data_IF_067783284657
#
_entry.id   IF_067783284657
#
_cell.length_a   1.000
_cell.length_b   1.000
_cell.length_c   1.000
_cell.angle_alpha   90.00
_cell.angle_beta   90.00
_cell.angle_gamma   90.00
#
_symmetry.space_group_name_H-M   'P 1'
#
loop_
_entity.id
_entity.type
_entity.pdbx_description
1 polymer ?
#
# COMPACT_ATOMS: atom_id res chain seq x y z
N UNK A 1 -35.60 31.55 -18.38
CA UNK A 1 -36.86 31.00 -17.92
C UNK A 1 -37.27 30.99 -16.36
N UNK A 2 -38.57 31.47 -15.53
CA UNK A 2 -38.88 31.61 -14.42
C UNK A 2 -39.92 30.44 -14.39
N UNK A 3 -40.13 29.37 -13.64
CA UNK A 3 -41.32 28.73 -13.27
C UNK A 3 -41.13 28.23 -11.85
N UNK A 4 -41.29 28.43 -10.65
CA UNK A 4 -42.47 28.13 -9.50
C UNK A 4 -43.12 26.34 -9.47
N UNK A 5 -42.77 25.97 -8.50
CA UNK A 5 -43.62 26.11 -7.13
C UNK A 5 -43.26 26.04 -6.16
N UNK A 6 -43.96 26.01 -4.70
CA UNK A 6 -43.62 25.57 -3.20
C UNK A 6 -44.82 24.61 -3.40
N UNK A 7 -44.49 23.63 -2.03
CA UNK A 7 -45.51 23.05 -1.19
C UNK A 7 -44.80 22.53 0.47
N UNK A 8 -44.16 23.29 1.38
CA UNK A 8 -45.36 23.45 2.45
C UNK A 8 -46.00 21.84 3.11
N UNK A 9 -45.35 21.33 3.97
CA UNK A 9 -46.16 20.65 4.72
C UNK A 9 -45.83 20.25 6.08
N UNK A 10 -46.01 20.98 7.08
CA UNK A 10 -45.84 21.16 8.74
C UNK A 10 -46.74 19.90 9.04
N UNK A 11 -46.32 18.70 9.67
CA UNK A 11 -46.79 17.64 10.75
C UNK A 11 -45.87 17.60 12.06
N UNK A 12 -46.07 18.30 13.22
CA UNK A 12 -45.84 18.00 14.64
C UNK A 12 -46.75 16.97 15.10
N UNK A 13 -45.88 15.85 15.85
CA UNK A 13 -46.17 15.24 16.35
C UNK A 13 -45.27 14.64 17.34
N UNK A 14 -45.72 14.95 18.81
CA UNK A 14 -44.90 15.04 19.92
C UNK A 14 -45.37 14.12 20.50
N UNK A 15 -44.25 13.09 20.81
CA UNK A 15 -44.39 11.88 21.95
C UNK A 15 -43.11 12.06 23.19
N UNK A 16 -43.16 12.27 23.75
CA UNK A 16 -42.48 12.18 25.09
C UNK A 16 -42.58 11.01 25.63
N UNK A 17 -41.63 10.32 25.27
CA UNK A 17 -41.68 8.85 25.93
C UNK A 17 -40.19 8.54 26.69
N UNK A 18 -40.16 8.66 28.09
CA UNK A 18 -38.70 8.54 29.06
C UNK A 18 -39.41 7.49 29.47
N UNK A 19 -38.69 6.06 29.07
CA UNK A 19 -38.24 4.97 29.47
C UNK A 19 -36.93 4.75 29.72
N UNK A 20 -36.35 4.71 30.81
CA UNK A 20 -34.92 4.51 31.32
C UNK A 20 -34.36 3.29 31.00
N UNK A 21 -33.36 3.54 29.92
CA UNK A 21 -32.19 2.18 29.76
C UNK A 21 -31.00 2.78 30.61
N UNK A 22 -30.73 1.37 31.71
CA UNK A 22 -29.83 1.05 32.40
C UNK A 22 -28.93 0.71 31.34
N UNK A 23 -28.29 1.70 30.30
CA UNK A 23 -27.67 1.25 29.56
C UNK A 23 -25.93 0.31 30.24
N UNK A 24 -25.97 -0.72 30.17
CA UNK A 24 -24.80 -1.01 30.32
C UNK A 24 -23.65 -0.02 29.81
N UNK A 25 -22.86 0.16 30.38
CA UNK A 25 -21.62 0.69 30.32
C UNK A 25 -20.00 -0.50 29.29
N UNK A 26 -20.58 -0.90 28.41
CA UNK A 26 -19.95 -1.90 27.54
C UNK A 26 -18.57 -1.52 27.57
N UNK A 27 -17.39 -1.41 27.55
CA UNK A 27 -15.87 -1.14 27.92
C UNK A 27 -16.15 0.03 26.34
N UNK A 28 -15.96 1.00 26.70
CA UNK A 28 -16.10 1.79 25.15
C UNK A 28 -15.32 1.60 24.71
N UNK A 29 -15.34 1.75 22.78
CA UNK A 29 -14.69 0.75 21.76
C UNK A 29 -13.41 1.67 21.86
N UNK A 30 -14.16 3.16 22.41
CA UNK A 30 -12.02 4.09 22.42
C UNK A 30 -11.44 3.56 22.48
N UNK A 31 -11.38 2.80 23.42
CA UNK A 31 -9.94 2.09 24.27
C UNK A 31 -9.51 0.82 23.69
N UNK A 32 -10.05 0.41 22.24
CA UNK A 32 -9.25 -0.90 21.77
C UNK A 32 -8.93 0.10 20.43
N UNK A 33 -9.39 0.69 19.89
CA UNK A 33 -8.70 1.31 18.54
C UNK A 33 -7.52 1.96 18.33
N UNK A 34 -7.83 2.88 19.79
CA UNK A 34 -6.38 3.31 20.13
C UNK A 34 -5.28 2.66 20.16
N UNK A 35 -5.07 0.75 20.33
CA UNK A 35 -4.26 -0.02 20.24
C UNK A 35 -3.75 -0.18 18.87
N UNK A 36 -4.36 -0.62 18.23
CA UNK A 36 -4.40 -0.89 16.59
C UNK A 36 -3.57 0.22 16.00
N UNK A 37 -4.07 1.52 15.89
CA UNK A 37 -3.25 2.68 15.29
C UNK A 37 -2.10 2.57 15.55
N UNK A 38 -0.90 2.82 14.18
CA UNK A 38 -0.06 3.10 14.26
C UNK A 38 0.63 4.24 13.52
N UNK A 39 1.81 4.78 13.66
CA UNK A 39 2.47 5.60 12.66
C UNK A 39 3.58 5.22 11.66
N UNK A 40 3.59 5.57 10.46
CA UNK A 40 4.59 5.60 9.35
C UNK A 40 5.58 6.43 9.20
N UNK A 41 6.72 6.11 9.32
CA UNK A 41 7.74 7.30 8.18
C UNK A 41 8.69 6.49 7.59
N UNK A 42 8.43 7.42 6.48
CA UNK A 42 9.89 6.89 5.40
C UNK A 42 11.40 7.55 5.83
N UNK A 43 12.14 6.03 6.44
CA UNK A 43 13.09 6.98 6.91
C UNK A 43 14.10 6.74 5.98
N UNK A 44 14.49 5.74 4.85
CA UNK A 44 15.15 5.34 4.09
C UNK A 44 14.66 5.07 2.90
N UNK A 45 15.36 5.45 1.62
CA UNK A 45 15.42 5.21 0.80
C UNK A 45 16.59 4.75 -0.22
N UNK A 46 16.79 4.40 -1.26
CA UNK A 46 18.11 3.81 -2.05
C UNK A 46 17.99 4.61 -3.05
N UNK A 47 19.06 5.65 -3.68
CA UNK A 47 19.37 6.44 -4.61
C UNK A 47 19.66 5.64 -5.97
N UNK A 48 19.22 5.54 -7.23
CA UNK A 48 19.34 5.21 -8.48
C UNK A 48 20.40 5.84 -9.16
N UNK A 49 21.45 5.38 -9.45
CA UNK A 49 22.59 5.84 -10.13
C UNK A 49 22.07 6.87 -11.26
N UNK A 50 22.41 8.55 -11.96
CA UNK A 50 21.72 9.25 -13.08
C UNK A 50 22.43 8.61 -13.97
N UNK A 51 24.11 7.69 -14.34
CA UNK A 51 24.23 6.74 -15.64
C UNK A 51 23.27 5.50 -16.00
N UNK A 52 22.26 5.47 -14.96
CA UNK A 52 20.79 4.49 -15.04
C UNK A 52 19.72 4.96 -16.13
N UNK A 53 19.27 6.22 -16.13
CA UNK A 53 18.80 7.45 -17.02
C UNK A 53 17.22 6.68 -16.31
N UNK A 54 16.89 6.64 -15.61
CA UNK A 54 15.47 6.16 -14.72
C UNK A 54 15.46 6.32 -13.55
N UNK A 55 14.94 7.27 -12.45
CA UNK A 55 14.60 7.39 -11.18
C UNK A 55 13.49 6.42 -10.51
N UNK A 56 13.41 5.69 -9.01
CA UNK A 56 12.33 5.69 -8.52
C UNK A 56 12.36 6.47 -7.22
N UNK A 57 11.30 6.56 -6.99
CA UNK A 57 10.65 7.47 -5.78
C UNK A 57 9.81 7.44 -4.82
N UNK A 58 9.99 6.96 -3.83
CA UNK A 58 8.80 6.21 -2.70
C UNK A 58 8.36 7.84 -1.67
N UNK A 59 6.58 7.92 -1.44
CA UNK A 59 6.02 8.59 -1.07
C UNK A 59 5.36 8.30 -0.24
N UNK A 60 5.00 8.79 1.41
CA UNK A 60 3.87 8.56 2.09
C UNK A 60 3.00 9.23 1.33
N UNK A 61 1.68 8.78 1.40
CA UNK A 61 0.07 9.24 0.95
C UNK A 61 -0.75 9.31 2.24
N UNK A 62 -0.09 8.06 3.25
CA UNK A 62 -1.14 8.45 4.16
C UNK A 62 -0.21 7.46 5.32
N UNK A 63 0.06 8.20 6.27
CA UNK A 63 1.25 7.74 7.44
C UNK A 63 1.13 7.09 8.35
N UNK A 64 -0.77 6.87 8.51
CA UNK A 64 -1.25 6.45 9.87
C UNK A 64 -2.18 4.63 9.53
N UNK A 65 -1.86 4.04 10.30
CA UNK A 65 -2.72 2.79 10.22
C UNK A 65 -3.55 3.09 11.15
N UNK A 66 -4.96 3.00 10.92
CA UNK A 66 -6.09 3.52 11.54
C UNK A 66 -7.07 1.87 11.49
N UNK A 67 -7.91 1.66 12.26
CA UNK A 67 -8.83 0.78 12.04
C UNK A 67 -9.64 1.00 10.77
N UNK A 68 -10.17 1.86 10.22
CA UNK A 68 -11.17 2.17 8.67
C UNK A 68 -10.10 2.49 8.04
N UNK A 69 -8.52 3.14 7.77
CA UNK A 69 -7.70 3.62 7.12
C UNK A 69 -6.54 2.90 7.34
N UNK A 70 -5.78 1.90 5.94
CA UNK A 70 -4.31 1.77 5.87
C UNK A 70 -3.37 2.87 6.04
N UNK A 71 -2.06 2.91 6.37
CA UNK A 71 -0.89 3.60 5.89
C UNK A 71 -0.97 3.26 4.34
N UNK A 72 -0.77 4.27 3.60
CA UNK A 72 -0.09 4.20 1.94
C UNK A 72 0.83 5.02 1.44
N UNK A 73 1.53 4.19 0.65
CA UNK A 73 2.77 4.71 -0.16
C UNK A 73 2.59 4.77 -1.84
N UNK A 74 3.10 5.62 -2.48
CA UNK A 74 3.37 6.07 -3.76
C UNK A 74 4.46 5.23 -4.31
N UNK A 75 4.92 4.38 -5.18
CA UNK A 75 6.25 4.53 -5.96
C UNK A 75 6.28 4.71 -7.22
N UNK A 76 6.91 5.38 -7.62
CA UNK A 76 6.45 6.70 -8.77
C UNK A 76 8.05 5.94 -9.64
N UNK A 77 8.07 5.45 -10.64
CA UNK A 77 9.61 5.26 -11.40
C UNK A 77 9.62 6.04 -12.60
N UNK A 78 10.48 7.00 -13.30
CA UNK A 78 10.01 7.69 -14.47
C UNK A 78 11.42 7.37 -15.24
N UNK A 79 11.52 7.34 -16.72
CA UNK A 79 12.40 7.26 -17.63
C UNK A 79 12.83 8.18 -17.78
N UNK A 80 14.29 8.69 -16.98
CA UNK A 80 14.57 10.11 -17.41
C UNK A 80 15.75 10.41 -19.15
N UNK A 81 16.24 9.29 -19.06
CA UNK A 81 16.89 8.87 -20.90
C UNK A 81 16.35 9.14 -21.89
N UNK A 82 16.84 7.91 -22.59
CA UNK A 82 15.77 7.49 -24.24
C UNK A 82 15.33 6.68 -23.79
N UNK A 83 13.98 6.17 -24.49
CA UNK A 83 13.43 4.90 -24.91
C UNK A 83 13.69 3.82 -24.73
N UNK A 84 13.23 3.12 -23.70
CA UNK A 84 14.19 2.01 -22.67
C UNK A 84 13.34 0.69 -22.35
N UNK A 85 13.09 -0.12 -22.02
CA UNK A 85 12.13 -1.07 -21.30
C UNK A 85 13.04 -0.97 -20.18
N UNK A 86 11.81 -1.53 -18.80
CA UNK A 86 11.86 -1.33 -17.66
C UNK A 86 11.18 -2.09 -16.75
N UNK A 87 12.12 -3.00 -16.12
CA UNK A 87 11.02 -4.38 -14.98
C UNK A 87 10.09 -3.92 -13.83
N UNK A 88 9.68 -2.21 -13.73
CA UNK A 88 8.87 -1.82 -12.92
C UNK A 88 7.10 -2.28 -12.90
N UNK A 89 7.19 -2.77 -14.24
CA UNK A 89 5.26 -3.70 -13.91
C UNK A 89 4.50 -2.52 -14.52
N UNK A 90 3.82 -3.62 -15.29
CA UNK A 90 1.90 -2.98 -15.59
C UNK A 90 1.41 -3.81 -15.70
N UNK A 91 -0.26 -3.44 -16.04
CA UNK A 91 -0.83 -4.38 -16.49
C UNK A 91 -1.53 -5.57 -15.28
N UNK A 92 -1.42 -5.08 -13.98
CA UNK A 92 -1.09 -6.29 -12.98
C UNK A 92 -0.16 -6.44 -12.55
N UNK A 93 0.93 -6.29 -13.14
CA UNK A 93 2.15 -6.44 -12.59
C UNK A 93 2.85 -4.50 -11.87
N UNK A 94 3.48 -5.22 -10.08
CA UNK A 94 3.99 -3.46 -9.94
C UNK A 94 5.37 -4.72 -9.04
N UNK A 95 5.99 -3.61 -8.71
CA UNK A 95 7.48 -3.85 -8.56
C UNK A 95 7.70 -4.80 -7.21
N UNK A 96 6.52 -4.30 -5.81
CA UNK A 96 6.39 -4.99 -5.27
C UNK A 96 4.94 -6.17 -5.01
N UNK A 97 4.43 -6.78 -6.01
CA UNK A 97 3.35 -7.52 -5.88
C UNK A 97 3.98 -8.69 -5.73
N UNK A 98 2.80 -9.84 -5.16
CA UNK A 98 2.62 -11.02 -4.82
C UNK A 98 3.91 -11.52 -3.88
N UNK A 99 5.14 -12.16 -3.94
CA UNK A 99 5.79 -13.00 -2.91
C UNK A 99 7.23 -11.92 -2.89
N UNK A 100 6.93 -10.71 -3.05
CA UNK A 100 7.75 -9.36 -3.55
C UNK A 100 7.12 -8.27 -2.33
N UNK A 101 5.83 -8.59 -1.92
CA UNK A 101 5.48 -7.17 -1.08
C UNK A 101 5.87 -7.61 0.47
N UNK A 102 6.22 -8.74 1.00
CA UNK A 102 6.84 -8.84 2.12
C UNK A 102 7.82 -8.11 2.67
N UNK A 103 7.98 -7.44 4.02
CA UNK A 103 9.13 -6.79 4.19
C UNK A 103 10.38 -7.98 4.45
N UNK A 104 11.48 -7.95 3.86
CA UNK A 104 12.78 -8.67 3.90
C UNK A 104 13.41 -8.67 5.08
N UNK A 105 13.54 -6.91 6.34
CA UNK A 105 14.04 -7.19 7.56
C UNK A 105 13.63 -6.13 8.46
N UNK A 106 12.80 -6.51 9.42
CA UNK A 106 12.25 -7.81 9.58
C UNK A 106 10.99 -7.92 8.68
N UNK A 107 11.15 -9.44 8.98
CA UNK A 107 9.12 -9.68 8.47
C UNK A 107 8.12 -9.11 9.35
N UNK A 108 7.08 -9.57 8.90
CA UNK A 108 5.91 -8.79 9.54
C UNK A 108 5.07 -7.55 9.03
N UNK A 109 5.72 -7.20 7.65
CA UNK A 109 4.62 -5.96 7.31
C UNK A 109 4.47 -6.91 5.48
N UNK A 110 3.30 -6.63 4.87
CA UNK A 110 3.00 -6.82 3.51
C UNK A 110 2.64 -5.13 2.91
N UNK A 111 3.42 -5.19 1.55
CA UNK A 111 2.77 -4.45 0.73
C UNK A 111 1.75 -5.15 0.01
N UNK A 112 0.30 -4.59 -0.21
CA UNK A 112 -0.75 -4.65 -1.62
C UNK A 112 -0.84 -3.81 -2.02
N UNK A 113 -1.32 -3.98 -3.56
CA UNK A 113 -1.61 -2.87 -4.24
C UNK A 113 -2.59 -2.36 -3.65
N UNK A 114 -3.58 -0.78 -3.69
CA UNK A 114 -4.85 -0.24 -3.22
C UNK A 114 -5.58 -0.76 -4.15
N UNK A 115 -5.49 -1.05 -5.45
CA UNK A 115 -6.18 -2.18 -6.10
C UNK A 115 -6.66 -3.20 -5.76
N UNK A 116 -5.44 -4.41 -5.38
CA UNK A 116 -6.15 -5.38 -4.68
C UNK A 116 -7.54 -5.67 -3.76
N UNK A 117 -8.24 -6.23 -4.08
CA UNK A 117 -9.73 -6.47 -3.15
C UNK A 117 -9.42 -7.89 -2.49
N UNK A 118 -8.45 -7.72 -1.37
CA UNK A 118 -9.01 -8.86 -0.07
C UNK A 118 -9.38 -8.52 0.98
N UNK A 119 -9.66 -9.19 1.28
CA UNK A 119 -10.96 -9.58 2.45
C UNK A 119 -9.70 -9.38 4.01
N UNK A 120 -9.99 -8.67 5.19
CA UNK A 120 -9.85 -8.05 6.37
C UNK A 120 -9.75 -8.62 7.40
N UNK A 121 -9.32 -8.92 8.78
CA UNK A 121 -9.71 -9.09 10.19
C UNK A 121 -10.73 -7.80 10.36
N UNK A 122 -11.56 -8.13 10.92
CA UNK A 122 -12.88 -6.40 11.20
C UNK A 122 -11.83 -5.65 11.95
N UNK A 123 -11.82 -4.71 11.71
CA UNK A 123 -10.75 -3.77 12.69
C UNK A 123 -9.34 -3.51 12.50
N UNK A 124 -8.94 -4.56 11.81
CA UNK A 124 -7.16 -4.90 11.18
C UNK A 124 -6.75 -4.71 10.18
N UNK A 125 -5.66 -4.19 9.61
CA UNK A 125 -5.22 -4.27 8.25
C UNK A 125 -3.96 -5.54 8.14
N UNK A 126 -5.00 -6.90 8.56
CA UNK A 126 -4.41 -8.11 7.95
C UNK A 126 -5.31 -8.85 7.36
N UNK A 127 -4.76 -9.72 6.39
CA UNK A 127 -5.37 -10.96 5.24
C UNK A 127 -6.45 -11.57 6.32
N UNK A 128 -7.83 -11.79 6.11
CA UNK A 128 -8.32 -12.36 7.24
C UNK A 128 -8.04 -13.92 6.21
N UNK A 129 -6.86 -15.12 6.41
CA UNK A 129 -6.65 -16.30 6.45
C UNK A 129 -5.74 -16.58 8.01
N UNK A 130 -5.37 -18.13 8.00
CA UNK A 130 -4.94 -18.76 8.78
C UNK A 130 -3.56 -18.49 8.47
N UNK A 131 -2.59 -18.50 9.34
CA UNK A 131 -1.54 -18.26 9.50
C UNK A 131 -0.35 -19.59 8.97
N UNK A 132 -0.96 -20.73 8.95
CA UNK A 132 -0.13 -21.68 8.35
C UNK A 132 -0.25 -21.94 7.06
N UNK A 133 -1.40 -21.22 6.51
CA UNK A 133 -1.82 -21.47 5.02
C UNK A 133 -0.36 -20.77 3.94
N UNK A 134 0.04 -21.35 3.08
CA UNK A 134 1.00 -21.51 2.26
C UNK A 134 0.29 -20.53 1.43
N UNK A 135 1.24 -19.58 1.15
CA UNK A 135 1.13 -18.45 0.21
C UNK A 135 0.84 -18.84 -1.34
N UNK A 136 0.36 -18.60 -2.01
CA UNK A 136 -0.27 -18.89 -3.20
C UNK A 136 0.17 -17.92 -4.27
N UNK A 137 1.03 -18.21 -5.02
CA UNK A 137 1.08 -17.03 -5.96
C UNK A 137 1.34 -17.48 -7.93
N UNK A 138 0.26 -16.70 -9.06
CA UNK A 138 0.51 -17.00 -9.80
C UNK A 138 1.59 -16.61 -10.30
N UNK A 139 2.58 -18.07 -11.04
CA UNK A 139 3.97 -18.08 -11.70
C UNK A 139 3.94 -17.19 -12.73
N UNK A 140 3.00 -16.14 -13.12
CA UNK A 140 2.94 -15.43 -14.32
C UNK A 140 4.04 -14.14 -14.33
N UNK A 141 5.25 -14.19 -15.23
CA UNK A 141 6.22 -13.43 -14.92
C UNK A 141 5.36 -11.82 -15.60
N UNK A 142 6.22 -10.63 -14.86
CA UNK A 142 5.96 -9.63 -15.32
C UNK A 142 7.16 -9.01 -16.31
N UNK A 143 6.45 -9.11 -17.72
CA UNK A 143 7.87 -8.75 -18.83
C UNK A 143 7.95 -7.20 -18.50
N UNK A 144 9.27 -6.54 -19.12
CA UNK A 144 9.48 -5.49 -19.13
C UNK A 144 9.12 -5.08 -20.40
N UNK A 145 8.53 -3.32 -20.00
CA UNK A 145 7.27 -2.86 -20.94
C UNK A 145 8.53 -1.46 -21.50
N UNK A 146 8.32 -1.14 -22.81
CA UNK A 146 8.88 -0.01 -23.20
C UNK A 146 8.51 1.38 -22.76
N UNK A 147 9.49 2.54 -21.77
CA UNK A 147 8.88 3.71 -21.36
C UNK A 147 9.45 4.99 -22.77
N UNK A 148 8.72 5.56 -22.83
CA UNK A 148 8.86 6.70 -23.37
C UNK A 148 9.84 7.89 -22.46
N UNK A 149 10.73 8.50 -22.66
CA UNK A 149 11.61 9.73 -22.24
C UNK A 149 10.61 10.68 -21.31
N UNK A 150 10.93 10.84 -20.31
CA UNK A 150 10.25 11.38 -19.40
C UNK A 150 8.41 10.81 -19.04
N UNK A 151 8.17 9.22 -19.30
CA UNK A 151 7.14 8.53 -18.70
C UNK A 151 7.23 8.61 -17.68
N UNK A 152 6.49 8.31 -16.90
CA UNK A 152 6.26 7.63 -15.45
C UNK A 152 5.32 6.75 -15.12
N UNK A 153 5.42 5.56 -14.74
CA UNK A 153 4.49 4.39 -13.45
C UNK A 153 4.41 4.76 -12.59
N UNK A 154 3.04 5.02 -11.65
CA UNK A 154 3.06 5.17 -10.52
C UNK A 154 1.96 3.55 -9.74
N UNK A 155 2.67 3.01 -9.00
CA UNK A 155 1.78 1.96 -8.18
C UNK A 155 1.73 2.24 -6.88
N UNK A 156 0.30 2.83 -6.19
CA UNK A 156 -0.26 2.55 -4.77
C UNK A 156 -0.10 1.27 -4.05
N UNK A 157 0.06 1.48 -2.67
CA UNK A 157 0.37 0.47 -2.04
C UNK A 157 -0.23 0.62 -0.92
N UNK A 158 -0.96 -0.02 -0.37
CA UNK A 158 -1.73 -0.42 1.13
C UNK A 158 -0.41 -1.13 1.95
N UNK A 159 0.05 -0.41 3.32
CA UNK A 159 0.99 -1.37 4.48
C UNK A 159 0.24 -2.43 4.96
N UNK A 160 0.61 -3.61 5.19
CA UNK A 160 -0.62 -4.39 6.19
C UNK A 160 0.29 -5.09 7.11
N UNK A 161 -0.21 -5.73 8.13
CA UNK A 161 0.53 -6.48 8.74
C UNK A 161 0.53 -7.53 8.18
N UNK A 162 1.68 -8.64 8.22
CA UNK A 162 1.93 -9.96 7.80
C UNK A 162 0.88 -11.09 8.63
N UNK A 163 -0.04 -11.55 7.74
CA UNK A 163 -0.73 -12.52 8.25
C UNK A 163 0.07 -13.90 8.83
N UNK A 164 1.23 -13.85 8.64
CA UNK A 164 1.67 -15.35 8.90
C UNK A 164 2.94 -14.73 10.11
N UNK A 165 3.47 -13.57 10.31
CA UNK A 165 3.57 -13.40 11.29
C UNK A 165 3.24 -12.65 12.37
N UNK A 166 3.61 -13.29 13.99
CA UNK A 166 3.11 -13.09 15.27
C UNK A 166 2.60 -11.86 15.88
N UNK A 167 1.87 -11.08 16.32
CA UNK A 167 1.61 -9.87 16.47
C UNK A 167 0.61 -8.79 15.73
N UNK A 168 0.95 -7.22 15.88
CA UNK A 168 0.46 -6.65 14.88
C UNK A 168 0.73 -5.01 14.89
N UNK A 169 1.72 -4.76 13.56
CA UNK A 169 2.78 -3.63 13.25
C UNK A 169 3.33 -3.25 14.84
N UNK A 170 4.51 -4.20 15.12
CA UNK A 170 5.61 -4.34 15.75
C UNK A 170 6.29 -3.29 15.80
N UNK A 171 6.47 -2.14 16.46
CA UNK A 171 7.49 -0.91 16.29
C UNK A 171 9.13 -1.59 16.04
N UNK A 172 9.58 -0.97 14.92
CA UNK A 172 10.37 -0.93 14.22
C UNK A 172 10.93 -0.30 12.88
N UNK A 173 11.94 -0.60 12.04
CA UNK A 173 12.06 -0.33 10.68
C UNK A 173 12.45 -1.14 10.10
N UNK A 174 11.57 -1.37 8.64
CA UNK A 174 11.06 -2.74 7.80
C UNK A 174 11.45 -2.40 6.65
N UNK A 175 12.25 -3.26 5.86
CA UNK A 175 12.77 -3.26 4.65
C UNK A 175 12.14 -3.64 3.54
N UNK A 176 12.05 -3.13 2.74
CA UNK A 176 12.03 -3.32 1.19
C UNK A 176 12.88 -3.32 0.32
N UNK A 177 13.53 -4.16 -0.63
CA UNK A 177 14.33 -4.27 -1.50
C UNK A 177 13.80 -5.35 -3.11
N UNK A 178 13.84 -4.89 -3.92
CA UNK A 178 13.49 -5.45 -5.22
C UNK A 178 14.78 -5.47 -6.65
N UNK A 179 15.13 -6.22 -7.34
CA UNK A 179 15.95 -5.76 -8.41
C UNK A 179 15.05 -5.02 -9.42
N UNK A 180 15.66 -4.17 -10.03
CA UNK A 180 15.15 -3.18 -10.87
C UNK A 180 16.00 -3.52 -12.25
N UNK A 181 15.21 -3.59 -13.90
CA UNK A 181 16.43 -3.62 -14.73
C UNK A 181 15.88 -3.03 -15.66
N UNK A 182 16.79 -2.49 -16.44
CA UNK A 182 16.68 -1.98 -17.50
C UNK A 182 17.31 -2.71 -19.18
N UNK A 183 16.57 -2.40 -20.35
CA UNK A 183 17.01 -2.81 -21.69
C UNK A 183 16.91 -1.40 -22.46
N UNK A 184 18.20 -1.56 -23.26
CA UNK A 184 18.04 -0.02 -24.04
C UNK A 184 16.98 -0.72 -25.35
N UNK A 185 17.45 -1.65 -25.48
CA UNK A 185 15.80 -2.35 -26.49
C UNK A 185 14.45 -2.23 -26.14
N UNK A 186 13.88 -1.60 -26.36
CA UNK A 186 12.17 -1.17 -25.85
C UNK A 186 11.40 -2.72 -26.29
N UNK A 187 11.48 -3.21 -27.22
CA UNK A 187 11.39 -4.39 -27.60
C UNK A 187 11.78 -5.69 -26.32
N UNK A 188 13.03 -5.37 -25.69
CA UNK A 188 13.35 -6.15 -24.92
C UNK A 188 12.40 -7.61 -24.45
N UNK A 189 12.49 -8.68 -24.19
CA UNK A 189 11.64 -10.19 -23.82
C UNK A 189 12.78 -10.28 -22.73
N UNK A 190 12.08 -11.85 -21.83
CA UNK A 190 12.58 -12.73 -20.86
C UNK A 190 13.74 -12.97 -21.47
N UNK A 191 15.16 -13.01 -21.25
CA UNK A 191 16.05 -13.54 -21.64
C UNK A 191 17.22 -12.62 -22.74
N UNK A 192 16.41 -11.49 -22.81
CA UNK A 192 17.22 -10.64 -23.53
C UNK A 192 18.39 -9.71 -22.18
N UNK A 193 20.03 -9.86 -22.56
CA UNK A 193 20.84 -8.93 -22.37
C UNK A 193 20.79 -7.88 -21.41
N UNK A 194 20.74 -7.73 -20.31
CA UNK A 194 19.87 -6.44 -19.51
C UNK A 194 21.36 -5.16 -19.47
N UNK A 195 20.88 -4.20 -20.42
CA UNK A 195 21.96 -2.65 -20.15
C UNK A 195 21.87 -2.72 -18.84
N UNK A 196 20.96 -2.46 -17.67
CA UNK A 196 21.35 -2.78 -16.32
C UNK A 196 20.83 -3.56 -15.49
N UNK A 197 20.86 -3.71 -14.33
CA UNK A 197 20.40 -4.22 -13.05
C UNK A 197 20.66 -3.99 -11.88
N UNK A 198 20.08 -3.38 -10.84
CA UNK A 198 20.57 -3.15 -9.46
C UNK A 198 18.98 -3.62 -8.52
N UNK A 199 19.80 -3.55 -7.57
CA UNK A 199 18.86 -3.43 -6.38
C UNK A 199 18.61 -2.01 -5.53
N UNK A 200 17.14 -1.98 -5.79
CA UNK A 200 16.83 -0.57 -5.35
C UNK A 200 15.54 -0.96 -3.73
N UNK A 201 15.54 0.10 -3.02
CA UNK A 201 14.82 -0.71 -1.82
C UNK A 201 14.09 0.82 -0.98
N UNK A 202 13.27 1.01 -0.18
CA UNK A 202 12.83 2.15 0.51
C UNK A 202 12.59 1.28 2.60
N UNK A 203 12.98 1.96 3.14
CA UNK A 203 12.94 1.79 4.86
C UNK A 203 11.61 2.21 5.48
N UNK A 204 10.43 1.60 6.08
CA UNK A 204 9.61 2.45 6.72
C UNK A 204 9.91 2.26 8.14
N UNK A 205 9.52 3.35 9.08
CA UNK A 205 10.06 3.33 10.60
C UNK A 205 8.41 2.94 10.79
N UNK A 206 8.09 1.93 12.06
CA UNK A 206 6.60 2.15 12.58
C UNK A 206 6.69 2.07 14.17
N UNK A 207 5.83 3.51 14.90
CA UNK A 207 5.53 3.93 15.62
C UNK A 207 4.56 3.57 16.40
N UNK A 208 4.49 3.66 17.43
CA UNK A 208 2.69 3.88 18.12
C UNK A 208 2.49 5.17 18.35
N UNK A 209 1.20 5.91 18.06
CA UNK A 209 0.47 6.95 17.85
C UNK A 209 1.15 7.53 19.51
N UNK A 210 2.03 9.04 19.48
CA UNK A 210 2.17 9.79 20.83
C UNK A 210 3.60 9.27 21.08
N UNK A 211 4.87 8.32 20.23
CA UNK A 211 5.90 7.83 20.85
C UNK A 211 7.24 8.74 20.17
#
# INVERSE_FOLDING_TARGET
>A
MQRRALLTGSAAALVAGVAGCLGEIGPTSSARAKNTERELALVEQDSVPDEYGFSIETTLLEETVAEDSPARLEVRTTNEGDERALSVGEAGCSLFNRSRGGSDDPEGLWLYRHTDHLERVDGRWVEDRDAEEGRAFTTQGCPPRAYDPGESVVTEYEVWHDFQVEGYFQPGTYRWSQRVSGWDDPDARWGTDKAVSLEWGFALRVSNPDS
#
